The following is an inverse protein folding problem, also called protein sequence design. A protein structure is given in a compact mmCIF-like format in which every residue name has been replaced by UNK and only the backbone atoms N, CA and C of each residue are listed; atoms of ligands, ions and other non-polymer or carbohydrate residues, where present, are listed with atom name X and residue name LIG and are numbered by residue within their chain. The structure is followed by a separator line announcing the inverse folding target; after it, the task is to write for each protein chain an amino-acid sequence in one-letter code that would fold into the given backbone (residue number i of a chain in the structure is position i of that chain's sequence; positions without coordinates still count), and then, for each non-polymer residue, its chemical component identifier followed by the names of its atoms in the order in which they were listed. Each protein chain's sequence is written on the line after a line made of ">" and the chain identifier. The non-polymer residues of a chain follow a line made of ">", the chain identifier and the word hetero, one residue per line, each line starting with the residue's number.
data_IF_402632658131
#
_entry.id   IF_402632658131
#
_cell.length_a   1.000
_cell.length_b   1.000
_cell.length_c   1.000
_cell.angle_alpha   90.00
_cell.angle_beta   90.00
_cell.angle_gamma   90.00
#
_symmetry.space_group_name_H-M   'P 1'
#
loop_
_entity.id
_entity.type
_entity.pdbx_description
1 polymer ?
#
# COMPACT_ATOMS: atom_id res chain seq x y z
N UNK A 1 -91.54 -11.21 -0.07
CA UNK A 1 -91.21 -10.26 0.85
C UNK A 1 -89.00 -9.93 1.16
N UNK A 2 -89.05 -8.78 1.37
CA UNK A 2 -87.49 -8.03 1.20
C UNK A 2 -86.52 -8.80 0.02
N UNK A 3 -86.82 -7.73 -0.87
CA UNK A 3 -85.96 -7.47 -2.31
C UNK A 3 -84.57 -6.62 -1.71
N UNK A 4 -83.19 -6.82 -1.73
CA UNK A 4 -82.32 -6.36 -1.89
C UNK A 4 -81.39 -6.16 -3.22
N UNK A 5 -81.17 -4.50 -3.55
CA UNK A 5 -80.72 -4.45 -4.99
C UNK A 5 -79.36 -4.06 -5.47
N UNK A 6 -79.24 -4.15 -6.20
CA UNK A 6 -77.88 -4.44 -7.41
C UNK A 6 -76.93 -3.13 -6.89
N UNK A 7 -75.65 -3.86 -6.47
CA UNK A 7 -74.27 -2.95 -6.53
C UNK A 7 -74.29 -2.63 -7.67
N UNK A 8 -74.34 -1.64 -8.05
CA UNK A 8 -73.26 -0.80 -9.16
C UNK A 8 -71.96 -0.21 -8.95
N UNK A 9 -70.78 -0.41 -9.27
CA UNK A 9 -69.64 0.49 -8.90
C UNK A 9 -69.77 1.60 -9.70
N UNK A 10 -68.95 2.65 -8.38
CA UNK A 10 -68.82 4.16 -8.83
C UNK A 10 -68.36 4.71 -10.00
N UNK A 11 -67.94 5.59 -10.81
CA UNK A 11 -67.01 6.11 -11.33
C UNK A 11 -65.81 6.88 -11.12
N UNK A 12 -64.98 6.93 -12.27
CA UNK A 12 -63.49 7.66 -11.63
C UNK A 12 -63.13 8.49 -10.92
N UNK A 13 -62.28 8.62 -10.32
CA UNK A 13 -61.49 10.35 -9.79
C UNK A 13 -60.37 10.19 -10.31
N UNK A 14 -60.01 11.44 -10.67
CA UNK A 14 -59.04 12.06 -11.58
C UNK A 14 -57.50 11.74 -11.06
N UNK A 15 -56.06 12.22 -12.21
CA UNK A 15 -54.98 12.10 -11.80
C UNK A 15 -54.69 13.32 -10.67
N UNK A 16 -54.45 13.21 -9.89
CA UNK A 16 -52.95 14.15 -9.21
C UNK A 16 -52.05 13.70 -9.39
N UNK A 17 -50.99 14.90 -9.48
CA UNK A 17 -49.34 14.62 -9.91
C UNK A 17 -48.97 15.28 -8.22
N UNK A 18 -48.64 13.88 -7.55
CA UNK A 18 -47.62 14.35 -6.61
C UNK A 18 -46.22 14.14 -6.90
N UNK A 19 -45.55 15.71 -6.59
CA UNK A 19 -44.08 15.56 -6.52
C UNK A 19 -43.77 14.86 -5.32
N UNK A 20 -42.88 13.21 -5.02
CA UNK A 20 -42.28 12.90 -3.82
C UNK A 20 -40.92 13.58 -3.81
N UNK A 21 -40.37 14.47 -2.89
CA UNK A 21 -39.14 14.56 -2.54
C UNK A 21 -38.69 13.01 -1.79
N UNK A 22 -37.84 12.07 -2.32
CA UNK A 22 -37.03 11.34 -1.70
C UNK A 22 -36.09 12.24 -1.53
N UNK A 23 -35.97 12.50 -0.16
CA UNK A 23 -34.93 12.66 0.71
C UNK A 23 -33.93 11.48 0.42
N UNK A 24 -32.74 11.68 -0.68
CA UNK A 24 -31.50 10.67 -1.13
C UNK A 24 -30.37 10.46 0.14
N UNK A 25 -30.75 9.78 1.28
CA UNK A 25 -30.20 9.03 2.05
C UNK A 25 -29.12 8.02 1.25
N UNK A 26 -27.79 8.59 0.18
CA UNK A 26 -26.21 8.31 -0.02
C UNK A 26 -25.86 8.91 1.35
N UNK A 27 -25.23 8.56 1.83
CA UNK A 27 -23.90 8.08 2.45
C UNK A 27 -22.99 9.14 1.52
N UNK A 28 -22.91 10.29 1.27
CA UNK A 28 -21.38 11.26 0.91
C UNK A 28 -20.52 9.94 1.33
N UNK A 29 -19.62 9.93 0.48
CA UNK A 29 -18.14 9.30 0.52
C UNK A 29 -17.91 10.63 1.38
N UNK A 30 -17.49 10.02 2.88
CA UNK A 30 -16.60 11.01 3.33
C UNK A 30 -15.13 11.27 2.68
N UNK A 31 -15.18 12.02 1.92
CA UNK A 31 -13.75 11.62 1.21
C UNK A 31 -12.73 11.94 2.16
N UNK A 32 -11.65 10.55 2.86
CA UNK A 32 -10.95 10.52 3.70
C UNK A 32 -9.80 11.48 2.55
N UNK A 33 -9.01 12.41 2.97
CA UNK A 33 -7.76 13.03 2.47
C UNK A 33 -6.72 12.24 2.36
N UNK A 34 -6.15 12.28 1.18
CA UNK A 34 -4.82 10.91 1.02
C UNK A 34 -4.00 11.58 1.97
N UNK A 35 -3.59 10.57 2.57
CA UNK A 35 -2.10 10.73 3.26
C UNK A 35 -0.91 10.63 3.16
N UNK A 36 -0.15 11.36 2.97
CA UNK A 36 1.50 11.46 2.65
C UNK A 36 2.32 11.17 3.92
N UNK A 37 3.46 9.81 3.41
CA UNK A 37 4.64 10.56 4.17
C UNK A 37 5.96 11.26 3.76
N UNK A 38 6.17 12.08 4.24
CA UNK A 38 7.20 13.07 4.02
C UNK A 38 8.69 12.08 4.07
N UNK A 39 9.46 12.29 2.71
CA UNK A 39 10.51 11.70 2.45
C UNK A 39 12.07 12.42 2.33
N UNK A 40 12.55 12.68 3.30
CA UNK A 40 13.68 13.48 3.01
C UNK A 40 14.68 12.75 3.61
N UNK A 41 15.64 11.66 3.14
CA UNK A 41 16.84 11.18 3.93
C UNK A 41 17.40 11.92 4.28
N UNK A 42 17.80 11.91 5.74
CA UNK A 42 18.80 12.44 6.77
C UNK A 42 18.55 14.39 6.76
N UNK A 43 17.50 14.36 5.75
CA UNK A 43 16.91 15.75 5.85
C UNK A 43 15.88 16.27 6.32
N UNK A 44 15.20 17.60 6.49
CA UNK A 44 14.24 18.26 7.05
C UNK A 44 13.30 18.98 5.57
N UNK A 45 11.92 18.76 5.70
CA UNK A 45 11.18 19.69 4.73
C UNK A 45 10.35 20.66 5.12
N UNK A 46 10.52 21.70 4.60
CA UNK A 46 10.56 23.11 5.10
C UNK A 46 8.72 22.85 4.55
N UNK A 47 7.93 23.80 5.32
CA UNK A 47 6.81 23.89 5.28
C UNK A 47 6.75 25.35 4.86
N UNK A 48 5.97 25.89 3.83
CA UNK A 48 5.79 26.92 3.20
C UNK A 48 4.12 27.66 3.92
N UNK A 49 3.91 28.57 3.93
CA UNK A 49 3.13 29.89 3.95
C UNK A 49 1.96 29.45 2.78
N UNK A 50 2.85 30.04 1.73
CA UNK A 50 2.21 29.27 0.07
C UNK A 50 3.12 28.71 -0.76
N UNK A 51 2.93 28.27 -1.63
CA UNK A 51 4.08 27.79 -2.57
C UNK A 51 4.81 28.75 -2.87
N UNK A 52 6.25 28.31 -2.74
CA UNK A 52 7.71 28.71 -2.76
C UNK A 52 7.30 30.52 -1.69
N UNK A 53 6.58 30.57 -0.66
CA UNK A 53 6.18 31.51 0.15
C UNK A 53 7.28 31.49 1.14
N UNK A 54 6.82 31.85 2.66
CA UNK A 54 7.70 31.69 3.75
C UNK A 54 7.83 31.01 4.11
N UNK A 55 9.35 30.15 4.76
CA UNK A 55 8.88 28.79 5.70
C UNK A 55 8.47 29.61 6.60
N UNK A 56 7.45 28.42 7.45
CA UNK A 56 6.84 28.43 8.41
C UNK A 56 6.50 27.51 9.48
N UNK A 57 7.27 26.50 8.99
CA UNK A 57 7.27 24.90 9.84
C UNK A 57 8.41 24.51 8.67
N UNK A 58 8.59 23.13 9.64
CA UNK A 58 9.82 21.90 9.61
C UNK A 58 8.91 20.62 9.56
N UNK A 59 8.88 19.95 8.93
CA UNK A 59 8.69 18.40 9.02
C UNK A 59 10.06 17.91 9.00
N UNK A 60 9.99 16.79 9.73
CA UNK A 60 11.18 15.30 10.02
C UNK A 60 10.87 14.47 8.98
N UNK A 61 11.76 13.66 8.50
CA UNK A 61 11.78 12.73 7.61
C UNK A 61 10.71 11.44 8.46
N UNK A 62 9.74 10.80 7.76
CA UNK A 62 8.81 9.78 7.83
C UNK A 62 8.03 10.56 8.89
N UNK A 63 7.62 12.01 8.41
CA UNK A 63 6.42 12.43 8.98
C UNK A 63 4.92 12.26 8.35
N UNK A 64 3.65 12.00 9.01
CA UNK A 64 2.64 11.76 8.00
C UNK A 64 2.06 12.95 8.13
N UNK A 65 1.57 13.49 6.71
CA UNK A 65 0.50 13.97 6.52
C UNK A 65 -0.61 14.02 6.13
N UNK A 66 -1.76 15.02 6.47
CA UNK A 66 -3.18 15.19 5.38
C UNK A 66 -3.30 15.97 4.23
N UNK A 67 -3.06 15.35 3.07
CA UNK A 67 -3.59 16.24 2.00
C UNK A 67 -4.63 17.09 2.04
N UNK A 68 -4.52 18.67 2.35
CA UNK A 68 -6.04 18.87 2.36
C UNK A 68 -6.73 19.71 1.21
N UNK A 69 -6.00 19.51 0.47
CA UNK A 69 -6.58 19.97 -1.38
C UNK A 69 -5.64 19.65 -2.49
N UNK A 70 -6.28 20.45 -3.59
CA UNK A 70 -5.56 20.03 -4.66
C UNK A 70 -4.03 20.96 -4.77
N UNK A 71 -3.07 19.64 -5.51
CA UNK A 71 -1.49 20.18 -5.97
C UNK A 71 -1.32 21.71 -6.91
N UNK A 72 -0.59 22.43 -6.78
CA UNK A 72 -0.76 23.39 -7.68
C UNK A 72 0.74 23.29 -8.34
N UNK A 73 1.43 23.67 -9.39
CA UNK A 73 2.62 23.36 -9.89
C UNK A 73 3.32 25.34 -9.87
N UNK A 74 4.05 25.28 -9.20
CA UNK A 74 4.62 26.80 -9.65
C UNK A 74 5.84 26.87 -9.88
N UNK A 75 6.34 27.19 -10.67
CA UNK A 75 7.63 27.38 -11.13
C UNK A 75 8.37 26.38 -11.65
N UNK A 76 8.02 25.19 -12.10
CA UNK A 76 8.18 23.77 -12.57
C UNK A 76 8.11 22.47 -11.27
N UNK A 77 7.71 23.23 -9.95
CA UNK A 77 7.69 22.07 -8.88
C UNK A 77 6.36 22.50 -8.31
N UNK A 78 5.77 21.05 -8.23
CA UNK A 78 4.71 20.85 -7.63
C UNK A 78 4.54 21.23 -6.19
N UNK A 79 3.87 21.87 -5.43
CA UNK A 79 3.41 22.06 -4.01
C UNK A 79 2.00 21.60 -3.41
N UNK A 80 2.20 20.80 -2.47
CA UNK A 80 0.79 20.01 -2.53
C UNK A 80 0.77 21.12 -0.69
N UNK A 81 -1.09 21.29 -0.80
CA UNK A 81 -1.19 21.61 0.20
C UNK A 81 -1.49 20.65 1.76
N UNK A 82 -0.75 20.81 2.74
CA UNK A 82 -1.26 20.06 4.31
C UNK A 82 -1.66 20.69 5.14
N UNK A 83 -2.76 21.37 4.93
CA UNK A 83 -3.57 22.47 5.95
C UNK A 83 -2.94 24.11 5.46
N UNK A 84 -4.01 24.37 6.60
CA UNK A 84 -4.46 26.24 6.34
C UNK A 84 -2.71 26.36 6.34
N UNK A 85 -2.58 27.42 5.26
CA UNK A 85 -1.40 28.10 5.00
C UNK A 85 0.21 27.24 5.33
N UNK A 86 -0.12 25.95 4.60
CA UNK A 86 1.20 24.95 4.89
C UNK A 86 1.18 24.39 3.34
N UNK A 87 2.00 24.48 2.98
CA UNK A 87 2.60 23.72 1.74
C UNK A 87 4.16 23.29 1.42
N UNK A 88 4.12 22.36 0.94
CA UNK A 88 5.04 21.09 1.01
C UNK A 88 5.26 21.11 -0.60
N UNK A 89 6.71 20.62 -1.24
CA UNK A 89 7.00 20.28 -2.42
C UNK A 89 6.60 18.86 -2.48
N UNK A 90 6.09 18.86 -3.50
CA UNK A 90 5.22 17.08 -3.48
C UNK A 90 6.29 16.07 -3.85
N UNK A 91 7.44 16.37 -4.30
CA UNK A 91 8.26 15.68 -4.90
C UNK A 91 8.68 14.53 -3.28
N UNK A 92 8.86 15.37 -2.65
CA UNK A 92 9.16 14.39 -0.61
C UNK A 92 8.08 14.27 -0.14
N UNK A 93 6.92 14.08 -1.10
CA UNK A 93 5.88 13.00 -0.49
C UNK A 93 5.30 11.70 -1.16
N UNK A 94 5.56 11.04 -0.39
CA UNK A 94 4.61 9.56 -0.66
C UNK A 94 3.63 9.44 -0.36
N UNK A 95 2.89 9.13 -1.22
CA UNK A 95 0.83 8.71 -0.74
C UNK A 95 1.27 7.35 -0.33
N UNK A 96 0.22 7.50 1.04
CA UNK A 96 0.18 5.73 1.35
C UNK A 96 -1.79 5.98 1.36
N UNK A 97 -2.22 4.90 1.00
CA UNK A 97 -3.30 4.48 0.55
C UNK A 97 -4.17 4.29 1.88
N UNK A 98 -4.95 5.04 2.61
CA UNK A 98 -5.64 5.78 3.58
C UNK A 98 -6.40 4.49 4.39
N UNK A 99 -6.27 3.32 3.13
CA UNK A 99 -7.31 1.61 3.81
C UNK A 99 -6.00 0.89 4.19
N UNK A 100 -5.00 1.28 3.70
CA UNK A 100 -3.63 0.21 4.39
C UNK A 100 -3.01 1.28 5.69
N UNK A 101 -3.58 1.93 6.08
CA UNK A 101 -3.19 2.42 7.09
C UNK A 101 -4.32 2.45 8.05
N UNK A 102 -5.26 1.91 7.54
CA UNK A 102 -6.19 1.29 8.62
C UNK A 102 -6.23 0.24 8.86
N UNK A 103 -4.77 -0.57 8.47
CA UNK A 103 -4.71 -1.93 8.79
C UNK A 103 -3.86 -1.76 10.13
N UNK A 104 -4.47 -2.27 11.17
CA UNK A 104 -4.35 -2.69 12.51
C UNK A 104 -2.62 -3.25 12.47
N UNK A 105 -1.71 -2.38 13.57
CA UNK A 105 -0.48 -3.01 13.80
C UNK A 105 0.74 -2.36 12.71
N UNK A 106 1.87 -2.74 13.28
CA UNK A 106 3.17 -2.70 12.02
C UNK A 106 2.82 -3.55 10.45
N UNK A 107 3.18 -3.30 9.84
CA UNK A 107 3.15 -3.45 8.31
C UNK A 107 4.21 -3.25 7.32
N UNK A 108 4.43 -4.14 6.03
CA UNK A 108 5.48 -4.08 5.85
C UNK A 108 4.87 -3.53 4.46
N UNK A 109 5.06 -2.36 3.67
CA UNK A 109 4.60 -2.09 2.06
C UNK A 109 5.65 -2.26 1.17
N UNK A 110 5.08 -3.00 0.35
CA UNK A 110 6.12 -3.18 -0.40
C UNK A 110 6.20 -3.39 -2.16
N UNK A 111 6.44 -1.92 -3.10
CA UNK A 111 5.64 -1.64 -4.34
C UNK A 111 7.27 -2.21 -5.26
N UNK A 112 6.59 -2.83 -6.04
CA UNK A 112 7.21 -3.12 -7.64
C UNK A 112 7.96 -1.67 -7.83
N UNK A 113 9.06 -1.56 -8.47
CA UNK A 113 9.41 -0.50 -9.37
C UNK A 113 10.28 -0.42 -10.86
N UNK A 114 10.55 0.48 -11.51
CA UNK A 114 11.21 -0.10 -12.32
C UNK A 114 12.71 -0.24 -12.52
N UNK A 115 13.22 -0.15 -11.04
CA UNK A 115 14.54 -0.27 -11.17
C UNK A 115 14.63 -1.91 -11.49
N UNK A 116 16.12 -2.00 -11.67
CA UNK A 116 16.33 -3.44 -11.73
C UNK A 116 17.99 -4.08 -11.15
N UNK A 117 17.85 -4.92 -10.34
CA UNK A 117 19.01 -5.33 -10.28
C UNK A 117 19.90 -6.72 -10.12
N UNK A 118 20.89 -7.08 -9.84
CA UNK A 118 21.15 -8.82 -10.29
C UNK A 118 21.44 -9.02 -11.82
N UNK A 119 21.00 -8.24 -12.76
CA UNK A 119 21.12 -8.92 -13.80
C UNK A 119 20.01 -8.65 -14.37
N UNK A 120 19.09 -8.02 -13.78
CA UNK A 120 17.14 -8.04 -14.24
C UNK A 120 16.15 -7.89 -13.38
N UNK A 121 16.13 -8.75 -12.08
CA UNK A 121 15.53 -8.89 -11.02
C UNK A 121 14.96 -6.87 -10.88
N UNK A 122 13.55 -7.36 -10.92
CA UNK A 122 12.81 -6.42 -10.51
C UNK A 122 12.95 -5.93 -8.97
N UNK A 123 12.90 -4.32 -8.82
CA UNK A 123 13.15 -4.22 -7.18
C UNK A 123 11.63 -3.93 -6.55
N UNK A 124 11.65 -4.28 -5.83
CA UNK A 124 10.37 -3.42 -4.74
C UNK A 124 10.80 -2.55 -4.30
N UNK A 125 10.38 -1.57 -3.68
CA UNK A 125 10.78 -0.40 -2.63
C UNK A 125 10.10 -0.47 -1.73
N UNK A 126 10.68 -1.14 -0.73
CA UNK A 126 9.80 -2.00 0.88
C UNK A 126 10.00 -0.76 1.51
N UNK A 127 8.59 -0.61 2.21
CA UNK A 127 8.82 0.64 3.75
C UNK A 127 8.07 -0.14 4.70
N UNK A 128 8.90 0.12 6.06
CA UNK A 128 8.65 -0.47 6.94
C UNK A 128 7.87 0.35 7.76
N UNK A 129 6.60 -0.10 8.27
CA UNK A 129 5.80 0.85 8.79
C UNK A 129 5.52 0.48 10.65
N UNK A 130 5.50 1.05 11.39
CA UNK A 130 5.30 0.82 12.98
C UNK A 130 3.37 0.66 12.90
N UNK A 131 3.10 0.70 13.99
CA UNK A 131 1.27 0.50 14.48
C UNK A 131 1.13 1.70 14.63
N UNK A 132 1.67 3.05 14.34
CA UNK A 132 0.97 4.53 14.40
C UNK A 132 1.22 4.62 12.74
N UNK A 133 1.55 4.08 11.96
CA UNK A 133 2.11 4.17 10.43
C UNK A 133 3.50 5.54 10.06
N UNK A 134 4.68 5.76 10.96
CA UNK A 134 5.98 5.81 11.10
C UNK A 134 6.29 4.99 10.14
N UNK A 135 7.16 5.64 9.12
CA UNK A 135 8.42 4.65 8.17
C UNK A 135 9.66 4.61 9.12
N UNK A 136 9.83 3.33 9.63
CA UNK A 136 10.84 2.81 10.42
C UNK A 136 12.40 3.23 9.75
N UNK A 137 11.91 1.94 8.63
CA UNK A 137 12.98 2.47 7.19
C UNK A 137 12.54 1.73 6.16
N UNK A 138 13.46 1.99 5.29
CA UNK A 138 12.51 2.12 3.71
C UNK A 138 14.25 0.89 3.08
N UNK A 139 13.68 -0.44 2.66
CA UNK A 139 14.95 -1.79 1.99
C UNK A 139 14.17 -1.68 0.41
N UNK A 140 15.25 -2.37 0.03
CA UNK A 140 14.79 -3.33 -1.44
C UNK A 140 14.49 -4.53 -0.97
N UNK A 141 13.53 -4.65 -1.65
CA UNK A 141 13.41 -6.20 -2.21
C UNK A 141 13.34 -6.51 -3.37
N UNK A 142 13.56 -8.22 -3.93
CA UNK A 142 13.17 -8.63 -5.08
C UNK A 142 12.04 -9.48 -4.79
N UNK A 143 11.44 -10.01 -5.80
CA UNK A 143 10.00 -11.63 -6.03
C UNK A 143 10.78 -12.10 -7.62
N UNK A 144 10.32 -13.47 -7.34
CA UNK A 144 9.96 -14.19 -8.60
C UNK A 144 11.70 -13.77 -9.61
N UNK A 145 11.99 -14.90 -10.41
CA UNK A 145 13.65 -14.92 -11.14
C UNK A 145 13.24 -14.01 -12.02
N UNK A 146 14.88 -13.85 -12.42
CA UNK A 146 14.79 -13.22 -14.01
C UNK A 146 14.19 -13.73 -15.03
N UNK A 147 13.59 -13.24 -15.61
CA UNK A 147 12.36 -13.53 -16.83
C UNK A 147 11.23 -14.15 -16.34
N UNK A 148 10.83 -14.36 -15.26
CA UNK A 148 9.73 -14.97 -14.54
C UNK A 148 9.56 -13.63 -13.41
N UNK A 149 9.28 -12.22 -13.72
CA UNK A 149 8.93 -10.96 -12.81
C UNK A 149 7.25 -10.37 -13.24
N UNK A 150 6.81 -11.36 -13.97
CA UNK A 150 5.17 -11.29 -13.99
C UNK A 150 4.44 -11.92 -12.86
N UNK A 151 3.61 -10.95 -11.94
CA UNK A 151 3.09 -11.87 -10.91
C UNK A 151 2.04 -13.21 -11.34
N UNK A 152 2.08 -13.70 -10.49
CA UNK A 152 0.97 -15.63 -10.89
C UNK A 152 0.41 -16.37 -9.67
N UNK A 153 -0.85 -16.45 -9.80
CA UNK A 153 -1.60 -16.96 -8.55
C UNK A 153 -1.39 -18.60 -8.88
N UNK A 154 -1.04 -19.17 -9.70
CA UNK A 154 -0.32 -20.24 -10.21
C UNK A 154 0.34 -21.22 -9.11
N UNK A 155 0.44 -22.51 -8.03
CA UNK A 155 0.89 -23.03 -7.94
C UNK A 155 2.39 -23.68 -8.40
N UNK A 156 2.88 -23.19 -7.23
CA UNK A 156 4.50 -23.42 -7.86
C UNK A 156 5.04 -22.85 -8.79
N UNK A 157 4.27 -21.62 -9.23
CA UNK A 157 5.68 -20.46 -10.04
C UNK A 157 6.50 -20.01 -9.52
N UNK A 158 7.62 -20.00 -10.19
CA UNK A 158 8.60 -19.05 -9.47
C UNK A 158 8.55 -17.54 -9.72
N UNK A 159 7.31 -17.21 -10.57
CA UNK A 159 7.46 -15.72 -10.54
C UNK A 159 7.10 -14.56 -9.03
N UNK A 160 6.68 -13.58 -9.53
CA UNK A 160 6.18 -12.75 -8.09
C UNK A 160 5.47 -13.10 -6.76
N UNK A 161 5.01 -12.75 -5.77
CA UNK A 161 4.30 -12.53 -5.17
C UNK A 161 2.91 -12.05 -5.92
N UNK A 162 1.72 -12.64 -6.02
CA UNK A 162 0.67 -11.99 -6.45
C UNK A 162 0.45 -10.14 -5.47
N UNK A 163 -0.30 -9.84 -6.74
CA UNK A 163 -0.50 -8.30 -5.96
C UNK A 163 -1.70 -8.61 -4.90
N UNK A 164 -1.41 -8.02 -3.34
CA UNK A 164 -2.15 -8.11 -2.78
C UNK A 164 -1.86 -7.80 -0.96
N UNK A 165 -2.86 -8.72 0.23
CA UNK A 165 -2.31 -8.35 1.62
C UNK A 165 -2.19 -9.83 1.53
N UNK A 166 -1.36 -9.90 2.68
CA UNK A 166 -0.86 -11.05 3.23
C UNK A 166 -0.44 -10.71 4.73
N UNK A 167 -0.78 -12.02 5.55
CA UNK A 167 -0.30 -11.84 7.09
C UNK A 167 0.72 -12.57 7.38
N UNK A 168 1.27 -12.11 8.48
CA UNK A 168 2.51 -12.84 8.63
C UNK A 168 1.77 -14.12 9.75
N UNK A 169 2.56 -15.82 9.45
CA UNK A 169 2.27 -16.54 10.13
C UNK A 169 2.31 -16.66 11.79
N UNK A 170 3.35 -15.83 12.24
CA UNK A 170 4.23 -15.53 13.01
C UNK A 170 4.39 -14.14 13.60
N UNK A 171 3.66 -13.36 13.47
CA UNK A 171 4.27 -11.98 13.83
C UNK A 171 5.21 -11.77 15.04
N UNK A 172 6.52 -11.19 14.90
CA UNK A 172 7.67 -11.43 15.49
C UNK A 172 8.50 -12.46 15.47
N UNK A 173 8.54 -13.51 14.57
CA UNK A 173 9.11 -14.34 14.76
C UNK A 173 10.08 -14.83 13.27
N UNK A 174 11.46 -14.86 13.74
CA UNK A 174 12.12 -14.80 12.43
C UNK A 174 12.71 -16.47 12.66
N UNK A 175 12.46 -17.28 11.84
CA UNK A 175 13.23 -19.03 11.39
C UNK A 175 14.70 -18.47 10.96
N UNK A 176 15.39 -19.70 11.65
CA UNK A 176 16.58 -20.04 10.97
C UNK A 176 16.27 -20.63 10.12
N UNK A 177 16.53 -20.20 7.93
CA UNK A 177 16.50 -21.21 7.20
C UNK A 177 18.00 -20.85 6.15
N UNK A 178 18.55 -21.95 6.32
CA UNK A 178 19.38 -22.04 5.60
C UNK A 178 19.43 -22.51 4.08
N UNK A 179 20.36 -21.94 3.07
CA UNK A 179 20.45 -22.37 1.60
C UNK A 179 19.57 -20.97 0.83
N UNK A 180 18.65 -21.33 -0.10
CA UNK A 180 18.06 -20.28 -0.75
C UNK A 180 17.11 -18.80 0.04
N UNK A 181 16.94 -19.43 1.44
CA UNK A 181 16.74 -18.71 2.28
C UNK A 181 17.31 -17.85 3.24
N UNK A 182 18.73 -17.67 2.53
CA UNK A 182 19.59 -16.98 3.20
C UNK A 182 19.46 -16.82 5.00
N UNK A 183 19.50 -17.97 5.42
CA UNK A 183 19.79 -17.85 7.00
C UNK A 183 18.30 -17.46 7.67
N UNK A 184 17.56 -16.69 7.28
CA UNK A 184 16.27 -15.73 7.60
C UNK A 184 15.16 -16.41 7.12
N UNK A 185 13.76 -17.14 7.73
CA UNK A 185 12.53 -17.05 7.47
C UNK A 185 11.34 -16.05 8.12
N UNK A 186 10.38 -15.91 7.68
CA UNK A 186 9.40 -15.23 8.15
C UNK A 186 7.69 -15.83 7.14
N UNK A 187 7.15 -16.86 7.35
CA UNK A 187 6.19 -16.77 6.61
C UNK A 187 4.76 -16.48 6.86
N UNK A 188 4.62 -16.15 5.32
CA UNK A 188 3.40 -15.27 5.36
C UNK A 188 2.13 -16.15 4.69
N UNK A 189 1.09 -15.78 4.48
CA UNK A 189 -0.24 -16.03 4.39
C UNK A 189 -1.13 -15.20 3.47
N UNK A 190 -1.42 -15.58 2.38
CA UNK A 190 -2.69 -14.44 1.16
C UNK A 190 -3.67 -14.31 1.97
N UNK A 191 -4.27 -13.19 2.05
CA UNK A 191 -5.67 -12.93 2.31
C UNK A 191 -6.76 -13.14 1.15
N UNK A 192 -5.99 -13.72 0.14
CA UNK A 192 -7.09 -13.40 -0.95
C UNK A 192 -6.89 -14.53 -1.87
N UNK A 193 -8.03 -15.11 -2.70
CA UNK A 193 -8.12 -16.41 -3.11
C UNK A 193 -6.45 -16.79 -4.20
N UNK A 194 -5.59 -17.56 -3.96
CA UNK A 194 -4.66 -18.23 -4.93
C UNK A 194 -4.52 -19.15 -4.40
N UNK A 195 -3.34 -19.77 -5.50
CA UNK A 195 -3.19 -21.75 -5.21
C UNK A 195 -1.33 -21.41 -4.75
N UNK A 196 -1.02 -20.28 -4.38
CA UNK A 196 0.02 -20.26 -4.03
C UNK A 196 0.07 -20.31 -2.32
N UNK A 197 1.22 -21.08 -2.07
CA UNK A 197 1.85 -21.50 -0.56
C UNK A 197 3.29 -21.54 -0.34
N UNK A 198 3.77 -21.84 1.27
CA UNK A 198 4.76 -21.78 1.13
C UNK A 198 5.77 -20.34 0.78
N UNK A 199 4.77 -19.19 1.24
CA UNK A 199 5.62 -17.92 0.94
C UNK A 199 6.37 -17.60 1.95
N UNK A 200 7.30 -16.94 1.93
CA UNK A 200 7.71 -16.12 2.81
C UNK A 200 8.60 -14.87 2.43
N UNK A 201 9.27 -14.07 3.71
CA UNK A 201 10.03 -12.88 3.53
C UNK A 201 11.25 -13.71 3.87
N UNK A 202 12.48 -13.55 3.06
CA UNK A 202 13.55 -13.85 3.72
C UNK A 202 14.97 -13.02 3.16
N UNK A 203 16.11 -13.53 3.30
CA UNK A 203 17.03 -12.75 2.46
C UNK A 203 17.63 -14.19 1.19
N UNK A 204 17.55 -13.20 -0.06
CA UNK A 204 18.42 -13.76 -1.31
C UNK A 204 19.82 -14.04 -1.60
N UNK A 205 20.56 -14.45 -1.41
CA UNK A 205 22.30 -14.61 -1.50
C UNK A 205 22.18 -14.67 -2.84
N UNK A 206 21.42 -15.35 -4.07
CA UNK A 206 21.47 -14.79 -5.08
C UNK A 206 21.63 -13.47 -5.75
N UNK A 207 20.40 -13.06 -5.40
CA UNK A 207 19.82 -11.38 -6.23
C UNK A 207 20.98 -10.42 -6.53
N UNK A 208 22.11 -10.51 -6.26
CA UNK A 208 23.57 -9.64 -6.91
C UNK A 208 24.35 -10.19 -7.48
N UNK A 209 24.07 -11.98 -7.17
CA UNK A 209 24.64 -13.41 -8.25
C UNK A 209 24.34 -12.98 -9.63
N UNK A 210 24.92 -13.21 -10.88
CA UNK A 210 24.50 -13.33 -12.18
C UNK A 210 24.14 -15.03 -12.80
N UNK A 211 23.73 -15.38 -11.78
CA UNK A 211 23.65 -17.41 -11.85
C UNK A 211 22.17 -17.75 -12.44
N UNK A 212 22.20 -18.75 -12.66
CA UNK A 212 20.77 -19.67 -13.69
C UNK A 212 19.52 -19.51 -12.26
N UNK A 213 19.72 -19.33 -10.73
CA UNK A 213 18.77 -19.41 -9.96
C UNK A 213 18.46 -17.81 -9.34
N UNK A 214 19.24 -17.10 -9.63
CA UNK A 214 18.80 -15.43 -9.43
C UNK A 214 17.60 -15.02 -9.37
N UNK A 215 17.27 -14.82 -7.85
CA UNK A 215 15.81 -14.22 -7.57
C UNK A 215 15.15 -15.63 -6.65
N UNK A 216 14.33 -14.88 -6.17
CA UNK A 216 12.92 -16.11 -5.50
C UNK A 216 12.24 -17.07 -6.56
N UNK A 217 11.82 -18.34 -5.81
CA UNK A 217 10.91 -18.45 -6.60
C UNK A 217 9.31 -18.06 -5.76
N UNK A 218 9.15 -16.80 -5.77
CA UNK A 218 8.18 -16.23 -5.59
C UNK A 218 7.90 -15.78 -4.22
N UNK A 219 9.24 -16.18 -3.36
CA UNK A 219 8.90 -15.38 -2.29
C UNK A 219 9.56 -13.89 -2.10
N UNK A 220 9.45 -12.83 -0.97
CA UNK A 220 9.58 -11.52 -1.12
C UNK A 220 11.34 -11.95 -0.06
N UNK A 221 12.00 -11.12 -1.02
CA UNK A 221 13.51 -11.55 -0.36
C UNK A 221 14.48 -10.16 -0.40
N UNK A 222 15.40 -9.57 0.43
CA UNK A 222 15.54 -8.74 0.47
C UNK A 222 16.75 -9.38 -0.15
N UNK A 223 17.77 -8.17 -0.97
CA UNK A 223 18.63 -8.44 -1.74
C UNK A 223 20.71 -8.23 -1.03
N UNK A 224 20.83 -7.76 -0.03
CA UNK A 224 22.14 -7.43 0.44
C UNK A 224 22.06 -7.96 2.51
N UNK A 225 22.65 -8.20 2.64
CA UNK A 225 23.20 -8.47 4.19
C UNK A 225 22.32 -7.56 4.81
N UNK A 226 22.72 -6.30 4.96
CA UNK A 226 22.57 -5.13 5.73
C UNK A 226 20.66 -4.93 5.28
N UNK A 227 20.02 -4.79 3.96
CA UNK A 227 18.79 -5.02 4.39
C UNK A 227 17.99 -5.89 4.59
N UNK A 228 18.77 -7.46 4.69
CA UNK A 228 18.47 -8.30 5.18
C UNK A 228 18.20 -8.28 6.87
N UNK A 229 19.27 -7.16 7.56
CA UNK A 229 19.43 -7.37 9.14
C UNK A 229 18.40 -6.26 9.56
N UNK A 230 17.94 -5.31 8.43
CA UNK A 230 16.95 -4.43 8.97
C UNK A 230 15.78 -4.82 8.52
N UNK A 231 15.46 -5.78 8.18
CA UNK A 231 14.31 -6.18 7.61
C UNK A 231 14.28 -7.54 9.22
N UNK A 232 14.73 -8.22 9.51
CA UNK A 232 14.72 -8.81 10.40
C UNK A 232 14.64 -8.23 11.83
N UNK A 233 15.36 -7.29 11.72
CA UNK A 233 15.29 -6.57 13.39
C UNK A 233 13.98 -5.97 13.21
N UNK A 234 13.68 -5.18 12.09
CA UNK A 234 11.95 -4.55 11.60
C UNK A 234 10.81 -6.05 12.34
N UNK A 235 11.39 -7.16 11.99
CA UNK A 235 10.22 -7.97 12.12
C UNK A 235 10.10 -8.54 13.34
N UNK A 236 11.60 -8.74 14.08
CA UNK A 236 11.44 -8.62 15.50
C UNK A 236 11.30 -8.01 16.53
N UNK A 237 11.51 -6.59 16.66
CA UNK A 237 10.92 -5.42 17.36
C UNK A 237 9.79 -5.13 17.22
N UNK A 238 8.87 -4.89 15.68
CA UNK A 238 7.66 -4.44 15.61
C UNK A 238 6.57 -5.15 15.22
N UNK A 239 6.94 -6.97 15.45
CA UNK A 239 5.84 -7.77 14.83
C UNK A 239 5.32 -7.62 14.03
N UNK A 240 5.24 -7.29 12.66
CA UNK A 240 4.41 -6.86 11.40
C UNK A 240 3.30 -8.05 11.56
N UNK A 241 1.95 -7.21 11.28
CA UNK A 241 0.72 -8.35 11.04
C UNK A 241 0.73 -8.64 9.45
N UNK A 242 0.94 -7.34 9.06
CA UNK A 242 0.78 -7.86 7.30
C UNK A 242 1.42 -7.36 6.40
N UNK A 243 1.73 -7.91 5.31
CA UNK A 243 2.92 -7.63 4.49
C UNK A 243 1.87 -7.19 2.99
N UNK A 244 2.11 -6.09 2.87
CA UNK A 244 1.02 -5.34 1.41
C UNK A 244 1.74 -5.35 0.39
N UNK A 245 1.97 -6.07 -0.91
CA UNK A 245 2.32 -6.00 -2.35
C UNK A 245 1.88 -5.15 -3.44
N UNK A 246 2.41 -4.21 -3.84
CA UNK A 246 1.50 -3.83 -4.47
C UNK A 246 1.92 -3.57 -5.96
N UNK A 247 1.26 -2.91 -7.30
CA UNK A 247 1.85 -2.73 -8.50
C UNK A 247 2.50 -1.25 -8.70
N UNK A 248 3.18 -1.01 -9.42
CA UNK A 248 3.98 0.49 -9.61
C UNK A 248 2.71 1.57 -9.58
N UNK A 249 2.44 2.24 -8.71
CA UNK A 249 1.97 3.81 -9.14
C UNK A 249 2.12 4.16 -10.48
N UNK A 250 1.09 4.35 -11.89
CA UNK A 250 1.21 4.83 -13.10
C UNK A 250 0.97 3.52 -13.62
N UNK A 251 0.45 2.36 -13.88
CA UNK A 251 -0.12 1.38 -15.12
C UNK A 251 -1.55 1.34 -15.47
N UNK A 252 -2.70 1.86 -15.79
CA UNK A 252 -3.49 2.04 -16.04
C UNK A 252 -3.41 1.94 -17.62
#
# INVERSE_FOLDING_TARGET
>A
MKSFPPVFPPPLAPRARGIWGGCSLFPVPCYMNPIAIVTTPDDTLNVRSTPNGEIVDILGDGTQVEISGDSVNIEGEIWTPIGINRWVAAKYLTLIDAEILAIPGAKIISTQTEEQIGGGLQVYQTKLLDNTGTIINTVRCVSGRIGQQIPSDISGSQTPLPFGIYTFDAPGIVEDAPGEFGGVWSAITPTFPTERAGLGVHYDPSALLSVSETGTSGCLATPTIEEREIMTTFILEYQPTHLIVKKPENQD
#
